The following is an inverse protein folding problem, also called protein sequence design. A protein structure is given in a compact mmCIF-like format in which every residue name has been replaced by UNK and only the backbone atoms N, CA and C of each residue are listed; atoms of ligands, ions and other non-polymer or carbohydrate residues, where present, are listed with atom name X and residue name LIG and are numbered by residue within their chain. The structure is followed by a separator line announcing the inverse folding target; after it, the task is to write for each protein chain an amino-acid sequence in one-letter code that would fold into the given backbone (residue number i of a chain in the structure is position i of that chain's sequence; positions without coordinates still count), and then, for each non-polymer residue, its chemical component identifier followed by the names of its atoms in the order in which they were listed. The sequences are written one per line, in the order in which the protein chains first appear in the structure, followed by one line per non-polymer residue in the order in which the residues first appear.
data_IF_159363762021
#
_entry.id   IF_159363762021
#
_cell.length_a   1.000
_cell.length_b   1.000
_cell.length_c   1.000
_cell.angle_alpha   90.00
_cell.angle_beta   90.00
_cell.angle_gamma   90.00
#
_symmetry.space_group_name_H-M   'P 1'
#
loop_
_entity.id
_entity.type
_entity.pdbx_description
1 polymer ?
#
# COMPACT_ATOMS: atom_id res chain seq x y z
N UNK A 1 9.47 -7.80 7.30
CA UNK A 1 9.83 -6.62 6.76
C UNK A 1 8.38 -6.14 5.91
N UNK A 2 8.31 -4.67 5.81
CA UNK A 2 7.33 -4.02 4.58
C UNK A 2 8.39 -3.47 4.00
N UNK A 3 7.66 -3.31 2.67
CA UNK A 3 8.50 -2.48 1.38
C UNK A 3 7.38 -2.26 0.41
N UNK A 4 7.72 -1.41 -0.60
CA UNK A 4 7.09 -0.90 -1.89
C UNK A 4 7.76 0.11 -2.25
N UNK A 5 7.03 -0.04 -3.56
CA UNK A 5 7.76 1.73 -4.58
C UNK A 5 6.24 2.24 -5.30
N UNK A 6 6.52 3.64 -5.33
CA UNK A 6 6.06 4.72 -5.51
C UNK A 6 6.41 4.81 -6.75
N UNK A 7 5.68 4.73 -7.99
CA UNK A 7 5.29 5.06 -9.44
C UNK A 7 4.56 6.30 -9.83
N UNK A 8 5.30 7.23 -10.49
CA UNK A 8 4.42 7.59 -11.50
C UNK A 8 3.53 7.28 -12.37
N UNK A 9 2.43 8.41 -13.28
CA UNK A 9 1.40 7.49 -14.01
C UNK A 9 2.39 7.32 -15.49
N UNK A 10 3.33 7.48 -15.42
CA UNK A 10 4.35 6.92 -16.84
C UNK A 10 5.07 5.38 -16.31
N UNK A 11 4.68 5.23 -15.16
CA UNK A 11 5.24 3.84 -14.74
C UNK A 11 6.74 3.94 -14.26
N UNK A 12 7.24 5.38 -14.16
CA UNK A 12 8.74 5.52 -13.51
C UNK A 12 8.75 5.42 -12.21
N UNK A 13 9.83 4.83 -11.54
CA UNK A 13 10.23 4.46 -10.10
C UNK A 13 10.57 6.03 -9.93
N UNK A 14 9.60 6.22 -8.74
CA UNK A 14 10.09 7.73 -7.93
C UNK A 14 10.56 7.26 -6.65
N UNK A 15 10.24 6.79 -6.00
CA UNK A 15 10.74 6.35 -4.67
C UNK A 15 10.57 5.14 -4.35
N UNK A 16 11.19 4.15 -3.08
CA UNK A 16 10.89 2.78 -2.45
C UNK A 16 10.84 3.36 -0.74
N UNK A 17 10.20 2.44 -0.37
CA UNK A 17 9.87 2.60 1.12
C UNK A 17 9.88 1.54 1.86
N UNK A 18 10.71 1.54 3.05
CA UNK A 18 11.01 0.14 4.17
C UNK A 18 10.36 0.44 5.64
N UNK A 19 10.03 -0.73 6.16
CA UNK A 19 9.81 -0.66 7.60
C UNK A 19 10.37 -2.10 7.80
N UNK A 20 10.90 -1.96 9.53
CA UNK A 20 10.66 -3.11 10.17
C UNK A 20 9.57 -3.28 11.02
N UNK A 21 8.93 -4.71 11.03
CA UNK A 21 7.85 -5.29 11.92
C UNK A 21 8.51 -6.22 12.31
N UNK A 22 7.99 -6.30 13.93
CA UNK A 22 8.71 -7.80 14.56
C UNK A 22 7.50 -8.62 14.24
N UNK A 23 6.47 -9.26 14.01
CA UNK A 23 5.52 -10.41 14.05
C UNK A 23 4.51 -9.90 13.23
N UNK A 24 3.97 -11.12 12.17
CA UNK A 24 2.65 -10.82 11.57
C UNK A 24 2.74 -12.28 10.52
N UNK A 25 1.41 -12.32 10.11
CA UNK A 25 0.87 -13.20 9.20
C UNK A 25 1.71 -12.54 7.81
N UNK A 26 1.68 -13.55 6.59
CA UNK A 26 1.81 -12.78 5.12
C UNK A 26 0.52 -11.55 5.21
N UNK A 27 -0.48 -11.55 5.50
CA UNK A 27 -1.62 -10.61 5.28
C UNK A 27 -1.52 -9.47 5.67
N UNK A 28 -0.84 -9.69 7.25
CA UNK A 28 -0.43 -8.56 8.22
C UNK A 28 0.25 -7.77 7.48
N UNK A 29 1.30 -8.06 7.05
CA UNK A 29 2.53 -7.75 6.53
C UNK A 29 1.84 -6.51 5.61
N UNK A 30 1.44 -7.48 4.22
CA UNK A 30 0.94 -6.71 2.70
C UNK A 30 -0.19 -5.86 3.57
N UNK A 31 -1.16 -5.56 4.20
CA UNK A 31 -1.99 -4.83 4.87
C UNK A 31 -1.34 -3.36 5.30
N UNK A 32 -0.18 -4.12 6.23
CA UNK A 32 1.07 -3.07 6.80
C UNK A 32 1.62 -2.14 5.90
N UNK A 33 1.83 -3.17 4.69
CA UNK A 33 3.17 -2.34 3.65
C UNK A 33 2.12 -1.38 2.55
N UNK A 34 0.76 -1.96 2.90
CA UNK A 34 -0.70 -0.94 1.55
C UNK A 34 -0.83 0.60 2.86
N UNK A 35 -0.75 0.25 4.13
CA UNK A 35 -0.73 1.48 4.66
C UNK A 35 0.34 2.39 5.15
N UNK A 36 1.00 1.67 5.20
CA UNK A 36 2.80 2.71 5.16
C UNK A 36 2.95 3.33 4.19
N UNK A 37 2.37 2.46 2.78
CA UNK A 37 2.74 3.57 1.30
C UNK A 37 1.47 4.59 1.05
N UNK A 38 0.70 4.00 1.89
CA UNK A 38 -0.55 5.48 1.43
C UNK A 38 0.02 6.35 2.81
N UNK A 39 0.52 6.45 3.99
CA UNK A 39 1.26 7.26 4.79
C UNK A 39 2.11 8.17 3.91
N UNK A 40 3.09 7.49 3.10
CA UNK A 40 3.83 7.95 2.49
C UNK A 40 3.52 8.77 1.43
N UNK A 41 2.49 7.96 0.83
CA UNK A 41 1.97 9.23 -0.49
C UNK A 41 1.36 10.40 0.09
N UNK A 42 0.83 10.37 1.17
CA UNK A 42 -0.04 11.36 2.33
C UNK A 42 0.98 12.52 2.52
N UNK A 43 2.13 12.13 3.17
CA UNK A 43 2.94 12.98 3.47
C UNK A 43 3.74 13.51 2.26
N UNK A 44 3.60 13.19 0.99
CA UNK A 44 4.03 13.55 -0.01
C UNK A 44 3.05 14.46 -0.81
N UNK A 45 1.68 14.59 -0.21
CA UNK A 45 0.88 15.22 -1.84
C UNK A 45 -0.15 14.07 -2.35
N UNK A 46 0.67 13.16 -2.44
CA UNK A 46 -0.18 12.04 -3.83
C UNK A 46 -1.64 11.90 -3.89
N UNK A 47 -2.30 12.79 -4.34
CA UNK A 47 -4.22 12.57 -3.85
C UNK A 47 -4.44 11.82 -4.82
N UNK A 48 -4.18 10.90 -5.80
CA UNK A 48 -4.61 10.38 -7.53
C UNK A 48 -3.48 9.05 -7.18
N UNK A 49 -3.74 8.00 -6.08
CA UNK A 49 -3.08 6.90 -6.18
C UNK A 49 -4.19 5.72 -6.39
N UNK A 50 -3.05 4.62 -6.93
CA UNK A 50 -3.59 3.14 -6.98
C UNK A 50 -2.75 2.22 -6.39
N UNK A 51 -3.51 1.37 -6.09
CA UNK A 51 -2.69 0.50 -5.11
C UNK A 51 -2.30 -0.69 -5.54
N UNK A 52 -1.16 -1.08 -5.82
CA UNK A 52 -0.59 -2.71 -6.05
C UNK A 52 -0.54 -3.50 -5.46
N UNK A 53 -0.88 -4.83 -5.28
CA UNK A 53 -0.76 -6.10 -4.70
C UNK A 53 -0.59 -7.10 -4.95
N UNK A 54 0.59 -8.05 -4.98
CA UNK A 54 -0.09 -9.49 -5.02
C UNK A 54 -1.15 -10.37 -4.35
N UNK A 55 -0.73 -9.82 -2.99
CA UNK A 55 -1.82 -10.12 -2.30
C UNK A 55 -3.56 -10.28 -2.86
N UNK A 56 -4.08 -10.85 -3.28
CA UNK A 56 -5.97 -11.05 -3.69
C UNK A 56 -6.22 -10.68 -2.59
N UNK A 57 -6.39 -11.33 -1.29
CA UNK A 57 -6.80 -11.07 0.13
C UNK A 57 -6.71 -9.68 0.62
N UNK A 58 -5.52 -9.01 0.60
CA UNK A 58 -5.77 -7.33 0.85
C UNK A 58 -6.74 -6.82 0.07
N UNK A 59 -6.69 -7.31 -1.04
CA UNK A 59 -7.20 -6.21 -2.34
C UNK A 59 -8.13 -6.66 -2.15
N UNK A 60 -9.15 -7.73 -1.81
CA UNK A 60 -10.84 -7.81 -1.47
C UNK A 60 -11.17 -7.33 -0.65
N UNK A 61 -10.31 -7.45 1.08
CA UNK A 61 -10.57 -6.39 2.23
C UNK A 61 -10.55 -4.93 1.83
N UNK A 62 -9.97 -4.22 1.02
CA UNK A 62 -9.58 -2.88 0.78
C UNK A 62 -11.00 -2.64 0.10
N UNK A 63 -11.15 -3.95 -1.05
CA UNK A 63 -12.30 -3.31 -1.98
C UNK A 63 -13.58 -3.45 -0.90
N UNK A 64 -13.76 -4.14 -0.13
CA UNK A 64 -14.91 -4.11 0.77
C UNK A 64 -15.40 -3.03 1.91
N UNK A 65 -14.09 -2.68 2.20
CA UNK A 65 -13.83 -1.60 2.79
C UNK A 65 -14.59 -0.25 2.46
N UNK A 66 -14.20 0.06 1.15
CA UNK A 66 -14.34 1.18 0.18
C UNK A 66 -15.66 1.18 0.10
N UNK A 67 -16.20 0.00 -0.35
CA UNK A 67 -17.46 -0.04 -0.97
C UNK A 67 -18.43 0.42 -0.11
N UNK A 68 -18.33 0.23 1.46
CA UNK A 68 -19.40 0.28 2.54
C UNK A 68 -19.16 2.23 3.21
N UNK A 69 -17.71 2.54 2.39
CA UNK A 69 -17.61 3.85 2.55
C UNK A 69 -17.87 5.14 2.20
N UNK A 70 -19.37 4.57 1.24
CA UNK A 70 -19.39 5.55 0.40
C UNK A 70 -20.93 5.46 0.53
#
# INVERSE_FOLDING_TARGET
MIGGVVRDSRGNWVEGFRRVLSRGSTLNFELWAILYGLEVARLKKYTKVIIESDCRMAIEILKETLTVAR
#
